data_IF_497051068039
#
_entry.id   IF_497051068039
#
_cell.length_a   1.000
_cell.length_b   1.000
_cell.length_c   1.000
_cell.angle_alpha   90.00
_cell.angle_beta   90.00
_cell.angle_gamma   90.00
#
_symmetry.space_group_name_H-M   'P 1'
#
loop_
_entity.id
_entity.type
_entity.pdbx_description
1 polymer ?
#
# COMPACT_ATOMS: atom_id res chain seq x y z
N UNK A 1 20.27 -11.10 -41.47
CA UNK A 1 18.70 -11.03 -41.64
C UNK A 1 17.92 -11.18 -39.75
N UNK A 2 18.50 -12.37 -39.52
CA UNK A 2 18.03 -12.36 -37.87
C UNK A 2 18.33 -11.82 -37.15
N UNK A 3 19.81 -11.32 -37.11
CA UNK A 3 19.86 -10.21 -35.88
C UNK A 3 19.63 -8.78 -35.64
N UNK A 4 19.18 -8.81 -36.75
CA UNK A 4 18.34 -7.00 -37.49
C UNK A 4 17.07 -7.43 -36.78
N UNK A 5 16.49 -8.55 -37.05
CA UNK A 5 14.47 -9.09 -36.39
C UNK A 5 14.77 -8.66 -34.96
N UNK A 6 15.91 -9.63 -33.79
CA UNK A 6 15.85 -9.37 -32.70
C UNK A 6 16.20 -7.84 -32.31
N UNK A 7 16.84 -7.26 -32.65
CA UNK A 7 17.33 -5.62 -32.60
C UNK A 7 16.06 -4.67 -32.58
N UNK A 8 15.61 -5.53 -33.53
CA UNK A 8 13.75 -4.47 -33.74
C UNK A 8 13.13 -4.91 -32.53
N UNK A 9 12.91 -6.12 -32.88
CA UNK A 9 12.16 -6.50 -31.73
C UNK A 9 12.60 -5.96 -30.27
N UNK A 10 13.62 -5.94 -29.89
CA UNK A 10 14.30 -5.22 -28.67
C UNK A 10 13.55 -4.27 -27.97
N UNK A 11 13.93 -3.03 -29.31
CA UNK A 11 13.47 -2.06 -29.55
C UNK A 11 11.81 -1.31 -29.07
N UNK A 12 11.45 -2.48 -30.18
CA UNK A 12 9.75 -2.57 -29.44
C UNK A 12 9.40 -2.75 -28.09
N UNK A 13 9.90 -3.65 -27.54
CA UNK A 13 9.85 -4.12 -26.23
C UNK A 13 9.63 -3.03 -25.11
N UNK A 14 11.15 -2.43 -25.20
CA UNK A 14 11.83 -1.51 -24.32
C UNK A 14 10.36 0.17 -24.77
N UNK A 15 9.69 0.23 -25.96
CA UNK A 15 8.88 0.80 -26.20
C UNK A 15 7.59 1.00 -25.27
N UNK A 16 7.19 -0.18 -25.62
CA UNK A 16 6.18 -0.83 -24.99
C UNK A 16 6.31 -0.72 -23.24
N UNK A 17 7.19 -1.13 -22.88
CA UNK A 17 7.54 -1.05 -21.18
C UNK A 17 7.50 0.22 -21.01
N UNK A 18 7.87 0.85 -21.80
CA UNK A 18 8.16 2.82 -21.50
C UNK A 18 6.55 3.60 -21.45
N UNK A 19 6.00 3.18 -22.31
CA UNK A 19 4.68 3.19 -22.31
C UNK A 19 3.69 2.72 -21.07
N UNK A 20 3.86 1.25 -21.12
CA UNK A 20 3.34 0.55 -19.72
C UNK A 20 3.42 1.13 -18.34
N UNK A 21 4.65 2.00 -18.42
CA UNK A 21 5.22 2.78 -17.08
C UNK A 21 4.59 4.24 -17.35
N UNK A 22 4.57 5.14 -18.45
CA UNK A 22 4.11 6.17 -18.39
C UNK A 22 2.47 5.43 -18.18
N UNK A 23 1.59 5.35 -18.29
CA UNK A 23 0.36 5.03 -18.28
C UNK A 23 0.13 4.82 -17.06
N UNK A 24 0.53 4.00 -16.33
CA UNK A 24 0.47 3.19 -15.10
C UNK A 24 0.59 4.41 -14.29
N UNK A 25 2.00 5.24 -14.31
CA UNK A 25 2.11 6.59 -13.79
C UNK A 25 1.36 7.72 -13.49
N UNK A 26 0.58 7.56 -15.06
CA UNK A 26 -0.58 8.64 -14.95
C UNK A 26 -2.02 7.98 -14.01
N UNK A 27 -2.31 6.50 -14.29
CA UNK A 27 -3.36 5.58 -13.49
C UNK A 27 -2.95 6.13 -11.71
N UNK A 28 -1.67 6.06 -11.36
CA UNK A 28 -1.59 6.25 -9.73
C UNK A 28 -1.95 8.01 -9.68
N UNK A 29 -1.44 8.55 -10.83
CA UNK A 29 -1.65 10.14 -10.48
C UNK A 29 -3.03 10.43 -10.51
N UNK A 30 -4.19 10.00 -11.36
CA UNK A 30 -4.63 10.30 -11.44
C UNK A 30 -6.18 9.48 -10.60
N UNK A 31 -5.71 9.08 -9.87
CA UNK A 31 -6.32 7.92 -8.84
C UNK A 31 -6.08 8.94 -7.27
N UNK A 32 -5.05 9.40 -7.45
CA UNK A 32 -4.08 10.45 -6.34
C UNK A 32 -5.14 11.46 -6.26
N UNK A 33 -5.21 12.06 -7.48
CA UNK A 33 -6.21 13.66 -7.92
C UNK A 33 -7.21 13.67 -7.23
N UNK A 34 -8.20 12.18 -7.77
CA UNK A 34 -9.48 11.93 -7.65
C UNK A 34 -9.87 11.62 -5.97
N UNK A 35 -8.93 10.45 -5.64
CA UNK A 35 -9.63 10.03 -4.75
C UNK A 35 -8.81 10.28 -2.99
N UNK A 36 -7.35 10.90 -3.41
CA UNK A 36 -6.97 11.79 -2.56
C UNK A 36 -5.70 10.21 -2.06
N UNK A 37 -4.44 10.51 -1.15
CA UNK A 37 -3.39 9.84 -1.05
C UNK A 37 -3.45 8.52 -0.10
N UNK A 38 -4.89 9.30 0.65
CA UNK A 38 -5.39 7.81 1.85
C UNK A 38 -6.29 7.13 1.43
N UNK A 39 -7.06 7.27 0.08
CA UNK A 39 -7.81 6.42 -0.44
C UNK A 39 -7.37 4.82 -0.39
N UNK A 40 -9.01 4.44 -0.52
CA UNK A 40 -8.12 2.43 -0.41
C UNK A 40 -8.23 2.34 -2.80
N UNK A 41 -8.26 3.01 -2.96
CA UNK A 41 -7.93 3.12 -4.61
C UNK A 41 -6.69 3.19 -4.46
N UNK A 42 -5.98 3.89 -3.85
CA UNK A 42 -4.68 4.04 -4.01
C UNK A 42 -3.59 3.20 -3.40
N UNK A 43 -4.73 2.42 -2.74
CA UNK A 43 -3.61 1.36 -2.09
C UNK A 43 -3.96 0.08 -3.09
N UNK A 44 -5.22 0.08 -3.85
CA UNK A 44 -5.29 -1.05 -4.89
C UNK A 44 -4.35 -0.72 -6.04
N UNK A 45 -4.15 0.00 -6.15
CA UNK A 45 -3.35 0.75 -7.25
C UNK A 45 -1.40 0.64 -7.14
N UNK A 46 -1.22 -0.05 -5.97
CA UNK A 46 0.15 -0.68 -5.60
C UNK A 46 0.72 0.91 -5.21
N UNK A 47 0.25 1.91 -4.69
CA UNK A 47 0.47 2.88 -3.67
C UNK A 47 0.41 2.80 -2.47
N UNK A 48 1.31 3.32 -1.68
CA UNK A 48 1.31 3.41 -0.21
C UNK A 48 0.72 4.31 0.64
N UNK A 49 -0.61 4.23 1.03
CA UNK A 49 -0.98 5.40 1.36
C UNK A 49 0.01 6.24 2.55
N UNK A 50 -0.47 7.54 2.48
CA UNK A 50 0.24 8.32 3.44
C UNK A 50 -0.09 7.80 5.03
N UNK A 51 -1.18 7.89 5.11
CA UNK A 51 -1.38 7.38 6.87
C UNK A 51 -1.23 5.58 6.82
N UNK A 52 -0.52 5.06 5.62
CA UNK A 52 0.39 3.91 6.02
C UNK A 52 1.48 4.03 5.82
N UNK A 53 1.69 4.82 5.27
CA UNK A 53 3.52 4.97 5.23
C UNK A 53 4.24 5.60 6.89
N UNK A 54 2.91 6.17 7.24
CA UNK A 54 3.52 6.96 8.35
C UNK A 54 2.31 6.22 10.02
N UNK A 55 1.63 4.87 9.32
CA UNK A 55 0.36 4.83 10.05
C UNK A 55 0.14 2.67 10.09
N UNK A 56 1.90 2.37 9.11
CA UNK A 56 2.02 1.17 9.76
C UNK A 56 2.99 1.55 11.18
N UNK A 57 3.80 2.52 11.36
CA UNK A 57 3.57 3.08 12.91
C UNK A 57 2.41 3.59 13.79
N UNK A 58 1.85 4.19 12.93
CA UNK A 58 0.28 4.28 13.73
C UNK A 58 -0.35 3.51 14.20
N UNK A 59 -0.55 2.56 12.96
CA UNK A 59 -1.61 1.16 13.08
C UNK A 59 -0.96 0.13 14.18
N UNK A 60 0.42 0.03 14.32
CA UNK A 60 0.93 -0.80 15.22
C UNK A 60 0.93 0.04 16.39
N UNK A 61 1.08 0.86 16.67
CA UNK A 61 1.05 1.57 18.10
C UNK A 61 -0.58 1.71 18.37
N UNK A 62 -1.90 2.51 17.64
CA UNK A 62 -3.15 2.02 17.72
C UNK A 62 -3.29 0.50 18.16
N UNK A 63 -3.25 -0.18 17.54
CA UNK A 63 -3.18 -2.01 17.88
C UNK A 63 -2.85 -2.54 18.86
N UNK A 64 -1.54 -2.20 19.32
CA UNK A 64 -0.63 -2.61 20.50
C UNK A 64 -0.97 -1.45 21.61
N UNK A 65 -1.47 -0.18 21.73
CA UNK A 65 -2.94 0.24 22.74
C UNK A 65 -3.85 -0.70 23.30
N UNK A 66 -4.56 -0.83 21.94
CA UNK A 66 -6.20 -1.59 22.30
C UNK A 66 -5.49 -2.46 22.55
N UNK A 67 -5.16 -3.63 22.11
CA UNK A 67 -4.35 -5.08 23.17
C UNK A 67 -4.29 -5.11 24.05
N UNK A 68 -3.17 -3.50 24.96
CA UNK A 68 -2.56 -3.60 26.43
C UNK A 68 -3.88 -2.94 26.74
N UNK A 69 -4.82 -2.18 26.48
CA UNK A 69 -6.29 -1.47 27.22
C UNK A 69 -6.93 -2.99 27.23
N UNK A 70 -7.15 -3.83 26.52
CA UNK A 70 -8.12 -5.09 26.52
C UNK A 70 -7.26 -5.86 27.36
N UNK A 71 -6.38 -6.33 27.70
CA UNK A 71 -5.66 -7.17 28.56
C UNK A 71 -5.43 -6.73 30.18
N UNK A 72 -5.25 -5.35 30.42
CA UNK A 72 -5.38 -4.88 31.43
C UNK A 72 -6.67 -4.60 32.14
N UNK A 73 -8.07 -4.49 31.17
CA UNK A 73 -9.10 -4.81 31.36
C UNK A 73 -9.78 -6.60 32.15
N UNK A 74 -9.38 -7.52 31.02
CA UNK A 74 -9.68 -8.29 31.58
C UNK A 74 -8.97 -9.05 32.88
N UNK A 75 -7.64 -8.53 33.18
CA UNK A 75 -6.98 -8.68 34.31
C UNK A 75 -7.79 -8.04 35.18
N UNK A 76 -8.02 -6.90 35.49
CA UNK A 76 -9.07 -6.18 36.25
C UNK A 76 -10.67 -7.16 37.03
N UNK A 77 -10.57 -7.61 35.42
CA UNK A 77 -12.32 -8.84 35.60
C UNK A 77 -11.87 -9.66 36.49
N UNK A 78 -10.88 -10.44 36.11
CA UNK A 78 -10.49 -11.73 36.73
C UNK A 78 -10.36 -11.33 37.90
N UNK A 79 -9.13 -10.11 38.49
CA UNK A 79 -9.23 -10.23 40.03
C UNK A 79 -10.59 -9.83 41.00
N UNK A 80 -11.54 -9.70 40.30
CA UNK A 80 -12.68 -8.97 40.61
C UNK A 80 -13.86 -10.04 41.09
N UNK A 81 -13.59 -11.20 40.46
CA UNK A 81 -14.88 -12.47 40.57
C UNK A 81 -14.26 -13.49 41.72
N UNK A 82 -12.89 -13.38 42.38
CA UNK A 82 -12.28 -14.12 43.77
C UNK A 82 -12.33 -13.32 44.83
N UNK A 83 -12.97 -12.33 44.90
CA UNK A 83 -13.19 -11.98 46.30
C UNK A 83 -15.14 -11.97 46.49
#
# INVERSE_FOLDING_TARGET
MMLTAIDSAKEKIETLEKTIRETSERLVSGVVLKYGKDSREYEMTGGVRKNDACGGLRLRIRKATITRLKSTADSKAASTQTA
#
